data_IF_661833095591
#
_entry.id   IF_661833095591
#
_cell.length_a   1.000
_cell.length_b   1.000
_cell.length_c   1.000
_cell.angle_alpha   90.00
_cell.angle_beta   90.00
_cell.angle_gamma   90.00
#
_symmetry.space_group_name_H-M   'P 1'
#
loop_
_entity.id
_entity.type
_entity.pdbx_description
1 polymer ?
#
# COMPACT_ATOMS: atom_id res chain seq x y z
N UNK A 1 -12.81 11.24 -0.69
CA UNK A 1 -13.25 9.92 -1.25
C UNK A 1 -13.79 8.69 -0.74
N UNK A 2 -14.32 8.31 -1.97
CA UNK A 2 -15.33 6.95 -1.72
C UNK A 2 -15.05 5.88 -2.17
N UNK A 3 -15.66 4.78 -2.04
CA UNK A 3 -15.24 3.34 -2.85
C UNK A 3 -15.17 2.58 -1.33
N UNK A 4 -15.18 1.27 -1.57
CA UNK A 4 -14.79 0.09 -0.75
C UNK A 4 -13.59 0.08 -0.60
N UNK A 5 -13.21 0.12 0.76
CA UNK A 5 -12.05 -0.03 0.97
C UNK A 5 -11.59 -1.00 2.40
N UNK A 6 -10.23 -1.72 2.36
CA UNK A 6 -9.57 -2.71 2.99
C UNK A 6 -8.73 -2.33 3.62
N UNK A 7 -8.98 -3.21 5.19
CA UNK A 7 -7.88 -2.87 6.45
C UNK A 7 -8.29 -4.17 6.63
N UNK A 8 -6.89 -5.09 6.33
CA UNK A 8 -7.28 -6.73 7.07
C UNK A 8 -8.79 -6.95 6.90
N UNK A 9 -9.08 -7.31 7.85
CA UNK A 9 -10.86 -7.78 7.17
C UNK A 9 -11.90 -6.74 7.63
N UNK A 10 -11.50 -5.55 7.44
CA UNK A 10 -12.04 -4.67 7.77
C UNK A 10 -12.87 -4.11 6.77
N UNK A 11 -13.92 -3.93 6.01
CA UNK A 11 -14.41 -3.22 4.59
C UNK A 11 -15.36 -2.00 5.12
N UNK A 12 -15.17 -0.75 4.37
CA UNK A 12 -15.65 0.33 4.61
C UNK A 12 -15.93 1.18 3.40
N UNK A 13 -16.70 2.21 3.66
CA UNK A 13 -16.81 3.34 2.45
C UNK A 13 -16.07 4.66 2.92
N UNK A 14 -15.39 4.56 3.76
CA UNK A 14 -15.06 5.71 3.93
C UNK A 14 -13.80 6.02 4.62
N UNK A 15 -12.93 6.72 5.26
CA UNK A 15 -11.81 7.14 6.27
C UNK A 15 -11.23 8.31 6.28
N UNK A 16 -11.91 8.66 7.83
CA UNK A 16 -11.38 9.87 8.34
C UNK A 16 -10.59 10.24 8.38
N UNK A 17 -9.94 11.62 8.60
CA UNK A 17 -8.56 11.77 8.93
C UNK A 17 -7.83 11.23 7.90
N UNK A 18 -7.84 10.90 6.72
CA UNK A 18 -6.19 10.45 6.31
C UNK A 18 -5.99 11.02 4.86
N UNK A 19 -4.65 10.67 4.87
CA UNK A 19 -4.60 10.95 3.38
C UNK A 19 -4.05 9.55 2.82
N UNK A 20 -3.96 9.69 0.93
CA UNK A 20 -2.90 8.92 0.52
C UNK A 20 -1.41 8.73 0.43
N UNK A 21 -0.76 7.87 0.02
CA UNK A 21 0.63 7.84 0.62
C UNK A 21 1.37 9.22 -0.32
N UNK A 22 0.81 9.36 -1.55
CA UNK A 22 1.38 10.01 -2.18
C UNK A 22 1.26 11.38 -1.58
N UNK A 23 0.38 12.22 -1.14
CA UNK A 23 0.03 13.13 -0.70
C UNK A 23 0.93 13.29 0.37
N UNK A 24 1.34 12.00 1.83
CA UNK A 24 1.85 11.94 3.01
C UNK A 24 3.32 12.15 2.77
N UNK A 25 3.37 11.17 1.27
CA UNK A 25 5.07 11.42 1.64
C UNK A 25 5.48 12.61 0.48
N UNK A 26 4.74 13.36 -0.11
CA UNK A 26 4.90 14.76 -0.68
C UNK A 26 5.18 15.92 0.84
N UNK A 27 5.00 15.39 1.63
CA UNK A 27 4.94 16.24 3.02
C UNK A 27 5.49 16.05 3.83
N UNK A 28 6.26 14.69 4.23
CA UNK A 28 7.26 14.34 4.81
C UNK A 28 7.57 12.41 5.04
N UNK A 29 8.69 12.37 5.12
CA UNK A 29 8.69 10.66 5.13
C UNK A 29 7.98 10.41 6.27
N UNK A 30 7.71 8.66 5.71
CA UNK A 30 7.08 8.23 6.82
C UNK A 30 8.72 7.30 7.65
N UNK A 31 7.84 6.80 9.01
CA UNK A 31 9.11 6.20 9.26
C UNK A 31 9.12 4.87 9.14
N UNK A 32 9.86 3.64 9.27
CA UNK A 32 10.37 2.97 9.17
C UNK A 32 9.06 1.70 9.82
N UNK A 33 8.29 2.25 10.55
CA UNK A 33 7.47 1.44 11.50
C UNK A 33 5.95 1.05 10.65
N UNK A 34 6.04 2.28 9.99
CA UNK A 34 4.71 3.32 9.52
C UNK A 34 5.23 1.90 7.45
N UNK A 35 6.04 1.83 7.28
CA UNK A 35 6.22 1.07 5.76
C UNK A 35 6.25 -0.18 5.87
N UNK A 36 7.01 -0.27 7.80
CA UNK A 36 6.47 -1.70 7.86
C UNK A 36 4.88 -2.31 7.83
N UNK A 37 3.94 -1.50 8.16
CA UNK A 37 2.64 -1.86 8.43
C UNK A 37 2.05 -1.89 6.85
N UNK A 38 2.51 -0.84 6.14
CA UNK A 38 2.17 -1.37 4.36
C UNK A 38 2.53 -2.23 4.08
N UNK A 39 3.65 -2.77 4.30
CA UNK A 39 4.02 -4.20 3.76
C UNK A 39 2.87 -5.25 4.41
N UNK A 40 2.74 -4.79 6.17
CA UNK A 40 1.58 -6.09 6.44
C UNK A 40 -0.12 -5.94 5.74
N UNK A 41 -0.24 -4.76 5.38
CA UNK A 41 -1.32 -4.24 4.75
C UNK A 41 -1.38 -5.45 3.46
N UNK A 42 -0.58 -5.04 2.98
CA UNK A 42 0.10 -5.62 1.36
C UNK A 42 -0.53 -6.88 1.51
N UNK A 43 0.44 -7.90 1.98
CA UNK A 43 0.42 -9.36 2.95
C UNK A 43 -0.86 -9.96 2.93
N UNK A 44 -1.36 -8.97 3.87
CA UNK A 44 -3.33 -8.67 4.06
C UNK A 44 -3.93 -9.31 2.81
N UNK A 45 -4.13 -8.83 1.98
CA UNK A 45 -4.95 -8.25 0.60
C UNK A 45 -4.19 -10.03 -0.05
N UNK A 46 -3.21 -10.38 0.09
CA UNK A 46 -2.47 -11.02 -0.92
C UNK A 46 -2.80 -12.65 -0.41
N UNK A 47 -2.83 -12.50 0.87
CA UNK A 47 -3.56 -14.01 2.00
C UNK A 47 -4.61 -14.32 1.81
N UNK A 48 -5.81 -12.89 1.14
CA UNK A 48 -7.42 -13.35 0.72
C UNK A 48 -7.16 -13.58 -0.69
N UNK A 49 -5.70 -13.86 -1.28
CA UNK A 49 -5.90 -14.07 -2.73
C UNK A 49 -6.67 -12.90 -3.81
N UNK A 50 -6.62 -11.77 -3.30
CA UNK A 50 -7.11 -10.72 -3.58
C UNK A 50 -5.51 -10.14 -4.91
N UNK A 51 -5.52 -9.62 -5.84
CA UNK A 51 -4.53 -9.15 -6.97
C UNK A 51 -5.14 -7.52 -7.41
N UNK A 52 -4.65 -6.53 -6.63
CA UNK A 52 -4.72 -5.46 -7.19
C UNK A 52 -4.55 -5.17 -8.04
N UNK A 53 -5.38 -4.64 -9.13
CA UNK A 53 -4.89 -4.25 -10.57
C UNK A 53 -4.24 -2.79 -10.77
N UNK A 54 -4.54 -1.67 -9.44
CA UNK A 54 -4.60 -0.32 -9.88
C UNK A 54 -3.24 -0.21 -8.44
N UNK A 55 -1.99 -1.24 -7.95
CA UNK A 55 -1.63 -0.73 -7.17
C UNK A 55 -0.60 -0.09 -6.93
N UNK A 56 -0.95 1.32 -6.56
CA UNK A 56 0.07 2.30 -7.02
C UNK A 56 -0.12 3.30 -5.25
N UNK A 57 0.58 4.28 -5.39
CA UNK A 57 1.18 5.28 -4.15
C UNK A 57 -0.88 5.83 -3.79
N UNK A 58 -1.33 6.03 -4.73
CA UNK A 58 -2.83 6.54 -4.38
C UNK A 58 -3.10 5.77 -4.15
N UNK A 59 -3.23 4.83 -3.76
CA UNK A 59 -4.56 3.76 -3.12
C UNK A 59 -4.35 2.81 -1.84
N UNK A 60 -3.05 3.25 -1.12
CA UNK A 60 -3.11 3.35 -0.49
C UNK A 60 -2.99 4.54 0.88
N UNK A 61 -4.35 4.43 1.90
CA UNK A 61 -4.16 5.30 2.70
C UNK A 61 -3.74 5.09 4.06
N UNK A 62 -3.18 6.39 4.78
CA UNK A 62 -2.54 6.20 6.30
C UNK A 62 -3.68 7.19 6.59
N UNK A 63 -4.11 7.23 8.14
CA UNK A 63 -4.97 8.11 8.60
C UNK A 63 -4.21 8.44 10.23
N UNK A 64 -4.66 9.06 10.44
CA UNK A 64 -4.23 10.24 11.95
C UNK A 64 -3.84 9.09 12.96
N UNK A 65 -4.40 8.12 13.14
CA UNK A 65 -4.03 7.31 13.83
C UNK A 65 -3.07 6.27 13.46
N UNK A 66 -1.99 6.57 12.33
CA UNK A 66 -1.20 5.53 11.21
C UNK A 66 -1.78 4.15 10.54
N UNK A 67 -2.67 4.20 10.98
CA UNK A 67 -3.00 2.86 10.24
C UNK A 67 -3.17 3.06 8.56
N UNK A 68 -3.62 2.14 8.15
CA UNK A 68 -2.86 1.66 6.96
C UNK A 68 -4.31 0.86 5.67
N UNK A 69 -4.84 1.86 5.25
CA UNK A 69 -5.98 1.16 4.26
C UNK A 69 -5.92 0.79 2.65
N UNK A 70 -6.19 -0.04 2.48
CA UNK A 70 -6.05 -0.05 0.61
C UNK A 70 -7.59 0.57 0.32
N UNK A 71 -7.92 0.71 -0.84
CA UNK A 71 -8.74 1.30 -1.41
C UNK A 71 -8.77 1.00 -3.43
N UNK A 72 -10.12 1.14 -3.60
CA UNK A 72 -10.32 0.94 -5.18
C UNK A 72 -10.35 -0.58 -5.06
N UNK A 73 -10.73 -1.08 -4.16
CA UNK A 73 -11.19 -2.59 -4.53
C UNK A 73 -12.41 -2.80 -5.61
N UNK A 74 -12.81 -2.07 -6.44
CA UNK A 74 -13.35 -2.10 -7.63
C UNK A 74 -12.30 -2.75 -8.43
N UNK A 75 -10.96 -2.70 -8.23
CA UNK A 75 -9.97 -2.89 -9.22
C UNK A 75 -9.25 -4.05 -9.08
N UNK A 76 -10.27 -4.92 -8.17
CA UNK A 76 -9.44 -6.33 -7.81
C UNK A 76 -9.87 -7.30 -8.34
N UNK A 77 -9.58 -8.67 -8.44
CA UNK A 77 -9.67 -9.86 -8.56
C UNK A 77 -9.12 -10.70 -7.76
N UNK A 78 -10.02 -11.88 -7.57
CA UNK A 78 -9.41 -12.80 -6.64
C UNK A 78 -8.59 -14.03 -7.55
N UNK A 79 -7.68 -14.37 -6.92
CA UNK A 79 -6.38 -15.28 -7.88
C UNK A 79 -6.21 -16.52 -7.45
N UNK A 80 -6.06 -17.51 -7.54
CA UNK A 80 -5.30 -18.32 -7.56
C UNK A 80 -3.77 -18.52 -7.32
N UNK A 81 -3.26 -19.03 -6.05
CA UNK A 81 -1.61 -19.54 -6.40
C UNK A 81 -1.04 -18.07 -5.67
N UNK A 82 0.04 -18.67 -5.80
CA UNK A 82 1.30 -17.25 -5.47
C UNK A 82 2.09 -16.34 -6.21
N UNK A 83 1.95 -16.97 -7.81
CA UNK A 83 2.90 -16.44 -9.05
C UNK A 83 2.82 -14.93 -9.75
N UNK A 84 1.47 -14.53 -8.63
CA UNK A 84 1.17 -13.50 -9.48
C UNK A 84 1.74 -12.27 -8.25
N UNK A 85 2.07 -12.79 -7.04
CA UNK A 85 1.88 -11.82 -5.68
C UNK A 85 3.21 -10.59 -5.92
N UNK A 86 4.35 -11.28 -6.69
CA UNK A 86 5.69 -10.69 -6.75
C UNK A 86 5.46 -9.52 -7.93
N UNK A 87 4.70 -9.32 -9.06
CA UNK A 87 4.29 -8.63 -10.00
C UNK A 87 3.19 -7.48 -9.19
N UNK A 88 2.64 -7.90 -8.45
CA UNK A 88 1.68 -6.88 -7.85
C UNK A 88 2.74 -6.04 -6.71
N UNK A 89 3.44 -6.57 -6.06
CA UNK A 89 4.32 -5.83 -5.53
C UNK A 89 5.15 -4.92 -6.32
N UNK A 90 5.78 -5.38 -7.37
CA UNK A 90 6.66 -4.85 -8.36
C UNK A 90 5.94 -3.88 -9.14
N UNK A 91 4.44 -3.99 -9.41
CA UNK A 91 4.02 -2.75 -9.82
C UNK A 91 3.92 -1.24 -8.81
N UNK A 92 3.70 -2.05 -7.35
CA UNK A 92 3.54 -0.88 -6.18
C UNK A 92 4.80 0.13 -6.41
N UNK A 93 5.94 -1.12 -6.53
CA UNK A 93 7.51 -0.19 -6.75
C UNK A 93 7.89 0.40 -7.46
N UNK A 94 7.24 0.37 -8.74
CA UNK A 94 7.08 0.71 -9.69
C UNK A 94 6.73 2.41 -9.79
N UNK A 95 5.62 1.86 -8.92
CA UNK A 95 4.75 3.72 -8.87
C UNK A 95 5.51 4.62 -7.88
N UNK A 96 6.39 3.82 -7.33
CA UNK A 96 7.25 4.64 -6.41
C UNK A 96 8.49 5.60 -6.80
N UNK A 97 8.88 4.54 -7.48
CA UNK A 97 9.87 5.52 -8.55
C UNK A 97 9.55 6.60 -9.90
N UNK A 98 8.73 5.77 -10.15
CA UNK A 98 7.78 7.07 -11.12
C UNK A 98 7.15 8.47 -9.97
N UNK A 99 7.11 7.92 -8.85
CA UNK A 99 6.39 9.61 -7.86
C UNK A 99 7.54 10.35 -7.91
N UNK A 100 8.90 9.12 -7.47
CA UNK A 100 10.38 10.41 -6.97
C UNK A 100 10.94 10.82 -8.44
N UNK A 101 10.42 10.49 -9.58
CA UNK A 101 11.73 10.57 -10.52
C UNK A 101 10.80 11.82 -10.91
N UNK A 102 8.99 12.06 -10.81
CA UNK A 102 8.45 13.37 -10.96
C UNK A 102 8.65 14.73 -9.92
N UNK A 103 8.85 13.92 -8.78
CA UNK A 103 8.86 15.25 -7.02
C UNK A 103 10.08 15.09 -6.50
N UNK A 104 10.84 15.76 -7.03
CA UNK A 104 11.90 15.93 -5.84
C UNK A 104 11.93 15.55 -4.58
N UNK A 105 10.38 16.22 -3.92
CA UNK A 105 10.39 16.38 -2.68
C UNK A 105 9.25 15.19 -1.84
N UNK A 106 9.33 14.13 -2.89
CA UNK A 106 8.71 12.76 -2.90
C UNK A 106 9.65 12.41 -1.89
N UNK A 107 8.85 12.26 -0.66
CA UNK A 107 10.36 11.60 0.31
C UNK A 107 9.89 9.93 0.75
N UNK A 108 10.87 9.66 -0.55
CA UNK A 108 11.36 7.88 -0.15
C UNK A 108 12.18 7.31 -0.58
N UNK A 109 13.02 6.78 -0.05
CA UNK A 109 13.94 5.99 -0.75
C UNK A 109 14.00 4.69 -0.55
N UNK A 110 14.92 3.45 -0.73
CA UNK A 110 14.94 2.18 -1.49
C UNK A 110 14.83 1.33 0.03
N UNK A 111 15.41 2.24 0.87
CA UNK A 111 15.42 1.56 2.47
C UNK A 111 14.00 1.85 3.34
N UNK A 112 13.41 2.23 2.54
CA UNK A 112 11.77 2.15 2.84
C UNK A 112 11.11 0.98 2.30
N UNK A 113 11.29 0.92 1.19
CA UNK A 113 11.06 -0.12 0.29
C UNK A 113 11.54 -2.04 1.25
N UNK A 114 12.74 -2.00 1.46
CA UNK A 114 12.89 -3.18 2.55
C UNK A 114 11.94 -2.95 3.55
N UNK A 115 11.85 -1.80 4.56
CA UNK A 115 11.04 -1.86 5.92
C UNK A 115 9.43 -2.92 5.00
N UNK A 116 9.08 -1.67 4.18
CA UNK A 116 7.45 -2.51 3.92
C UNK A 116 8.22 -3.87 3.44
N UNK A 117 8.96 -4.27 2.77
CA UNK A 117 9.15 -5.56 2.64
C UNK A 117 9.33 -6.67 3.73
N UNK A 118 9.64 -6.01 4.64
CA UNK A 118 9.79 -6.79 5.78
C UNK A 118 8.88 -7.53 6.78
N UNK A 119 7.69 -6.27 6.35
CA UNK A 119 6.48 -6.31 6.77
C UNK A 119 5.80 -7.38 5.89
N UNK A 120 5.83 -7.23 5.03
CA UNK A 120 5.08 -8.26 3.95
C UNK A 120 5.64 -9.08 4.40
N UNK A 121 6.86 -9.99 4.36
CA UNK A 121 7.46 -11.62 4.35
C UNK A 121 7.05 -11.78 5.82
N UNK A 122 7.08 -11.02 7.11
CA UNK A 122 6.19 -11.58 8.00
C UNK A 122 4.90 -12.00 8.19
N UNK A 123 3.72 -11.46 7.70
CA UNK A 123 2.74 -11.59 7.66
C UNK A 123 2.52 -12.15 6.09
N UNK A 124 2.99 -11.95 5.32
CA UNK A 124 2.47 -13.19 4.49
C UNK A 124 2.38 -14.45 4.40
N UNK A 125 1.53 -15.34 3.97
CA UNK A 125 1.19 -17.11 4.04
C UNK A 125 1.37 -17.68 3.25
#
# INVERSE_FOLDING_TARGET
RRGLIYRGDLITLSIPNSKDLHHALCDKPLDKDEWYEVGRALAAMHNCQVYHHDANVRNIMIDSDKQIWLIDFDRCEQRQGNSWKQGNLDRLLRSLHKEKAKNPVFHWQESDWSACMNGYREAVK
#
